data_IF_197838690190
#
_entry.id   IF_197838690190
#
_cell.length_a   1.000
_cell.length_b   1.000
_cell.length_c   1.000
_cell.angle_alpha   90.00
_cell.angle_beta   90.00
_cell.angle_gamma   90.00
#
_symmetry.space_group_name_H-M   'P 1'
#
loop_
_entity.id
_entity.type
_entity.pdbx_description
1 polymer ?
#
# COMPACT_ATOMS: atom_id res chain seq x y z
N UNK A 1 -24.88 2.38 -30.61
CA UNK A 1 -24.62 3.35 -28.79
C UNK A 1 -24.24 2.11 -27.76
N UNK A 2 -23.51 1.33 -27.64
CA UNK A 2 -22.67 0.43 -26.95
C UNK A 2 -22.70 1.11 -25.33
N UNK A 3 -23.70 0.68 -24.58
CA UNK A 3 -23.61 1.11 -23.16
C UNK A 3 -22.22 0.51 -22.64
N UNK A 4 -21.41 1.26 -22.41
CA UNK A 4 -20.00 0.75 -21.41
C UNK A 4 -20.69 -0.31 -20.28
N UNK A 5 -20.08 -1.52 -20.56
CA UNK A 5 -20.23 -2.21 -19.04
C UNK A 5 -19.19 -1.67 -18.07
N UNK A 6 -19.58 -0.84 -17.41
CA UNK A 6 -18.47 -0.26 -15.84
C UNK A 6 -18.82 -1.63 -15.23
N UNK A 7 -17.97 -2.56 -15.64
CA UNK A 7 -18.19 -3.40 -14.46
C UNK A 7 -17.16 -3.22 -13.27
N UNK A 8 -17.79 -2.51 -11.62
CA UNK A 8 -16.77 -2.29 -11.20
C UNK A 8 -15.80 -3.03 -10.99
N UNK A 9 -14.32 -3.33 -11.33
CA UNK A 9 -13.28 -4.16 -11.43
C UNK A 9 -13.19 -3.32 -9.35
N UNK A 10 -13.64 -4.24 -8.73
CA UNK A 10 -12.77 -4.49 -7.17
C UNK A 10 -11.39 -4.61 -7.28
N UNK A 11 -10.86 -3.49 -6.95
CA UNK A 11 -9.36 -3.47 -7.09
C UNK A 11 -9.17 -4.66 -6.03
N UNK A 12 -8.11 -5.13 -5.87
CA UNK A 12 -7.70 -6.22 -4.68
C UNK A 12 -7.17 -4.94 -3.79
N UNK A 13 -7.43 -5.11 -2.08
CA UNK A 13 -6.94 -4.25 -1.61
C UNK A 13 -5.61 -4.46 -1.43
N UNK A 14 -4.22 -3.60 -1.16
CA UNK A 14 -3.00 -3.33 -1.18
C UNK A 14 -2.15 -2.78 -0.03
N UNK A 15 -1.09 -3.24 0.24
CA UNK A 15 -0.46 -2.89 1.29
C UNK A 15 0.46 -1.85 1.05
N UNK A 16 0.94 -0.96 1.67
CA UNK A 16 1.63 0.33 1.39
C UNK A 16 2.98 -0.30 -0.20
N UNK A 17 4.08 -1.43 1.00
CA UNK A 17 5.07 -1.78 0.52
C UNK A 17 4.32 -2.63 -1.15
N UNK A 18 3.01 -3.22 -1.40
CA UNK A 18 3.10 -3.74 -2.37
C UNK A 18 2.52 -2.52 -3.64
N UNK A 19 2.32 -1.17 -3.16
CA UNK A 19 2.02 -0.34 -4.48
C UNK A 19 3.17 0.55 -4.72
N UNK A 20 4.36 0.64 -3.13
CA UNK A 20 6.04 1.02 -4.08
C UNK A 20 6.40 0.23 -4.78
N UNK A 21 6.29 -1.32 -4.53
CA UNK A 21 6.72 -2.60 -5.57
C UNK A 21 5.89 -2.53 -7.42
N UNK A 22 4.42 -2.00 -7.25
CA UNK A 22 3.77 -2.39 -8.67
C UNK A 22 4.02 -0.60 -9.08
N UNK A 23 4.26 0.48 -8.85
CA UNK A 23 4.51 1.79 -8.94
C UNK A 23 5.60 1.77 -9.36
N UNK A 24 6.50 1.60 -8.93
CA UNK A 24 8.08 1.73 -9.25
C UNK A 24 8.85 2.84 -8.40
N UNK A 25 7.45 3.50 -7.36
CA UNK A 25 7.63 5.20 -7.06
C UNK A 25 8.73 5.03 -5.94
N UNK A 26 9.88 6.12 -5.81
CA UNK A 26 10.86 6.07 -4.97
C UNK A 26 10.00 6.97 -3.58
N UNK A 27 10.34 6.14 -2.28
CA UNK A 27 10.03 7.48 -1.35
C UNK A 27 9.93 8.56 -1.17
N UNK A 28 11.20 9.27 -1.97
CA UNK A 28 11.54 10.45 -2.20
C UNK A 28 10.41 11.02 -3.32
N UNK A 29 9.55 10.12 -4.26
CA UNK A 29 8.57 10.19 -5.33
C UNK A 29 7.34 10.82 -4.25
N UNK A 30 7.49 9.97 -3.39
CA UNK A 30 6.11 10.01 -2.60
C UNK A 30 5.67 11.08 -1.25
N UNK A 31 6.97 11.03 -0.82
CA UNK A 31 7.30 12.23 0.12
C UNK A 31 6.93 14.03 -0.71
N UNK A 32 7.04 14.06 -1.85
CA UNK A 32 6.93 15.17 -3.23
C UNK A 32 5.89 15.29 -3.22
N UNK A 33 4.71 13.91 -3.48
CA UNK A 33 3.25 14.13 -3.85
C UNK A 33 2.25 14.36 -2.48
N UNK A 34 2.62 13.65 -1.28
CA UNK A 34 2.13 13.50 -0.21
C UNK A 34 2.65 14.76 0.75
N UNK A 35 3.27 15.52 0.30
CA UNK A 35 4.19 16.03 1.56
C UNK A 35 4.34 15.68 2.71
N UNK A 36 4.49 14.46 3.20
CA UNK A 36 5.02 14.03 3.86
C UNK A 36 6.56 13.78 4.05
N UNK A 37 7.43 14.23 5.55
CA UNK A 37 8.88 13.74 5.10
C UNK A 37 9.25 11.68 5.34
N UNK A 38 10.22 11.73 4.29
CA UNK A 38 10.46 10.57 3.80
C UNK A 38 10.54 9.85 5.13
N UNK A 39 11.52 10.45 6.18
CA UNK A 39 11.23 9.24 7.26
C UNK A 39 9.98 8.92 8.08
N UNK A 40 9.16 9.69 7.85
CA UNK A 40 7.57 9.42 7.68
C UNK A 40 7.45 8.26 7.28
N UNK A 41 7.19 8.26 6.09
CA UNK A 41 7.02 7.15 4.77
C UNK A 41 7.45 6.01 4.83
N UNK A 42 8.93 6.00 5.49
CA UNK A 42 9.53 5.01 5.29
C UNK A 42 9.05 4.14 6.73
N UNK A 43 8.60 4.93 7.90
CA UNK A 43 8.39 4.14 9.32
C UNK A 43 7.63 3.99 8.85
N UNK A 44 6.54 4.09 8.45
CA UNK A 44 4.91 3.61 7.72
C UNK A 44 5.10 2.31 6.97
N UNK A 45 6.09 2.07 6.13
CA UNK A 45 6.17 1.49 5.00
C UNK A 45 6.65 0.20 6.02
N UNK A 46 7.74 0.34 7.05
CA UNK A 46 8.85 -0.72 7.83
C UNK A 46 7.30 -1.52 9.10
N UNK A 47 6.78 -0.29 9.01
CA UNK A 47 5.41 -0.76 10.04
C UNK A 47 5.54 -0.36 11.55
N UNK A 48 6.67 0.41 11.07
CA UNK A 48 6.97 1.20 13.21
C UNK A 48 6.01 2.51 13.13
N UNK A 49 5.30 3.20 12.19
CA UNK A 49 4.52 3.94 12.32
C UNK A 49 2.99 3.86 11.89
N UNK A 50 1.66 4.03 12.59
CA UNK A 50 0.20 3.91 12.13
C UNK A 50 0.22 5.30 11.57
N UNK A 51 -0.04 5.39 10.20
CA UNK A 51 -0.51 6.34 9.66
C UNK A 51 -1.78 7.30 10.20
N UNK A 52 -1.60 8.68 10.57
CA UNK A 52 -2.94 9.00 11.16
C UNK A 52 -3.79 9.24 9.95
N UNK A 53 -5.35 9.73 10.10
CA UNK A 53 -6.48 9.93 9.16
C UNK A 53 -5.92 10.18 7.74
N UNK A 54 -4.85 11.68 8.30
CA UNK A 54 -4.93 12.97 6.92
C UNK A 54 -3.80 12.46 6.79
N UNK A 55 -2.54 11.62 6.94
CA UNK A 55 -1.56 11.12 6.43
C UNK A 55 -1.99 9.74 5.27
N UNK A 56 -3.11 9.29 5.85
CA UNK A 56 -3.68 7.72 5.09
C UNK A 56 -4.36 9.00 3.68
N UNK A 57 -5.13 10.16 3.75
CA UNK A 57 -5.51 10.71 2.81
C UNK A 57 -4.33 10.96 1.54
N UNK A 58 -3.76 11.27 2.08
CA UNK A 58 -1.88 12.12 1.37
C UNK A 58 -1.71 10.84 1.05
N UNK A 59 -1.28 9.59 1.26
CA UNK A 59 -0.53 8.67 0.87
C UNK A 59 -1.43 8.04 -0.52
N UNK A 60 -2.74 7.98 -0.01
CA UNK A 60 -3.80 7.47 -0.93
C UNK A 60 -3.53 7.96 -2.35
N UNK A 61 -3.61 9.73 -1.99
CA UNK A 61 -3.58 10.45 -2.75
C UNK A 61 -2.33 10.48 -3.58
N UNK A 62 -1.02 10.62 -2.99
CA UNK A 62 0.25 10.13 -3.89
C UNK A 62 0.32 9.39 -4.70
N UNK A 63 -0.26 7.94 -4.47
CA UNK A 63 -0.24 6.69 -5.02
C UNK A 63 -1.39 6.80 -6.12
N UNK A 64 -2.40 7.92 -6.18
CA UNK A 64 -3.85 7.87 -7.42
C UNK A 64 -4.68 6.48 -7.08
N UNK A 65 -4.66 6.57 -5.64
CA UNK A 65 -5.84 5.01 -4.99
C UNK A 65 -6.80 6.19 -4.06
N UNK A 66 -7.90 5.39 -3.35
CA UNK A 66 -8.49 5.45 -2.46
C UNK A 66 -7.87 5.12 -1.40
N UNK A 67 -8.62 6.00 -0.07
CA UNK A 67 -8.00 4.69 1.10
C UNK A 67 -8.67 3.96 1.20
N UNK A 68 -9.83 2.97 0.79
CA UNK A 68 -10.22 1.62 0.82
C UNK A 68 -9.57 1.14 0.17
N UNK A 69 -8.90 1.28 -1.05
CA UNK A 69 -7.87 0.69 -1.49
C UNK A 69 -6.86 0.25 -1.35
N UNK A 70 -6.46 0.40 0.01
CA UNK A 70 -5.09 0.42 0.98
C UNK A 70 -5.51 -0.22 2.48
N UNK A 71 -4.35 -1.44 2.35
CA UNK A 71 -4.51 -2.05 3.92
C UNK A 71 -3.80 -1.53 4.76
N UNK A 72 -3.77 -0.26 5.60
CA UNK A 72 -3.13 0.54 6.71
C UNK A 72 -3.00 -0.52 7.64
N UNK A 73 -2.73 -1.91 8.31
CA UNK A 73 -2.64 -2.72 9.27
C UNK A 73 -1.28 -2.60 8.80
N UNK A 74 -0.62 -3.03 10.32
CA UNK A 74 0.76 -2.89 10.31
C UNK A 74 1.32 -4.25 9.64
N UNK A 75 2.05 -4.25 8.72
CA UNK A 75 3.13 -5.51 8.43
C UNK A 75 4.43 -5.42 9.62
N UNK A 76 4.01 -5.88 11.05
CA UNK A 76 4.68 -6.18 12.12
C UNK A 76 5.12 -7.56 10.97
N UNK A 77 6.79 -7.22 10.12
CA UNK A 77 7.28 -8.42 10.59
C UNK A 77 7.62 -8.98 11.91
N UNK A 78 7.09 -10.18 12.33
CA UNK A 78 7.37 -10.75 13.48
C UNK A 78 8.75 -10.79 13.86
N UNK A 79 9.35 -10.49 14.96
CA UNK A 79 10.88 -9.92 15.20
C UNK A 79 11.04 -11.37 15.12
N UNK A 80 10.25 -12.56 14.60
CA UNK A 80 10.79 -13.90 14.37
C UNK A 80 10.13 -14.19 12.79
N UNK A 81 10.70 -14.17 11.86
CA UNK A 81 10.80 -14.34 10.46
C UNK A 81 11.21 -15.70 10.29
N UNK A 82 10.14 -16.84 10.41
CA UNK A 82 10.43 -18.18 9.97
C UNK A 82 8.82 -18.50 9.48
N UNK A 83 8.01 -18.93 8.79
CA UNK A 83 6.94 -19.17 8.20
C UNK A 83 5.99 -18.35 7.78
N UNK A 84 5.93 -17.52 6.48
CA UNK A 84 4.72 -18.07 5.51
C UNK A 84 5.10 -17.17 4.11
N UNK A 85 6.41 -17.44 3.78
CA UNK A 85 6.23 -17.17 2.28
C UNK A 85 7.16 -18.42 1.97
N UNK A 86 6.72 -19.16 1.71
CA UNK A 86 6.88 -20.59 1.50
C UNK A 86 5.29 -21.27 1.93
N UNK A 87 4.64 -22.19 0.84
CA UNK A 87 3.56 -22.74 0.96
C UNK A 87 2.56 -21.65 0.52
N UNK A 88 2.42 -21.46 -1.10
CA UNK A 88 1.18 -21.62 -1.84
C UNK A 88 1.53 -21.87 -3.44
N UNK A 89 2.49 -22.69 -3.62
CA UNK A 89 2.55 -22.95 -5.04
C UNK A 89 1.62 -24.50 -5.24
N UNK A 90 0.95 -24.77 -6.26
CA UNK A 90 0.48 -26.31 -6.72
C UNK A 90 -0.86 -27.21 -6.22
N UNK A 91 -1.55 -27.59 -7.05
CA UNK A 91 -3.46 -27.17 -6.34
C UNK A 91 -3.34 -28.68 -5.87
N UNK A 92 -4.67 -28.52 -5.47
CA UNK A 92 -5.42 -30.02 -5.02
C UNK A 92 -7.12 -29.42 -5.37
#
# INVERSE_FOLDING_TARGET
RIRALLEEVILPIRTIDLLFEETGLSIEDIAERSKLECDRIEAILVGRWTPSPDERQRLAAAFGVTIEDISWGHSMAPRVIRYHRFGLRDGF
#
